data_IF_375997038058
#
_entry.id   IF_375997038058
#
_cell.length_a   1.000
_cell.length_b   1.000
_cell.length_c   1.000
_cell.angle_alpha   90.00
_cell.angle_beta   90.00
_cell.angle_gamma   90.00
#
_symmetry.space_group_name_H-M   'P 1'
#
loop_
_entity.id
_entity.type
_entity.pdbx_description
1 polymer ?
#
# COMPACT_ATOMS: atom_id res chain seq x y z
N UNK A 1 -17.35 -5.16 17.86
CA UNK A 1 -16.65 -3.47 17.88
C UNK A 1 -15.57 -4.39 18.02
N UNK A 2 -15.06 -5.23 18.24
CA UNK A 2 -13.49 -5.85 19.01
C UNK A 2 -12.58 -6.11 17.98
N UNK A 3 -12.70 -6.34 16.29
CA UNK A 3 -11.55 -6.44 15.22
C UNK A 3 -11.02 -5.48 14.37
N UNK A 4 -11.32 -3.92 15.49
CA UNK A 4 -10.47 -2.16 14.81
C UNK A 4 -10.00 -2.50 16.08
N UNK A 5 -9.71 -3.25 17.28
CA UNK A 5 -9.09 -2.75 18.49
C UNK A 5 -7.62 -3.92 18.21
N UNK A 6 -7.13 -4.72 17.29
CA UNK A 6 -6.35 -5.30 17.29
C UNK A 6 -5.04 -4.45 16.69
N UNK A 7 -5.05 -3.54 15.65
CA UNK A 7 -4.28 -1.98 15.35
C UNK A 7 -3.91 -1.02 16.40
N UNK A 8 -4.87 -1.39 17.60
CA UNK A 8 -4.20 -0.33 18.49
C UNK A 8 -3.67 -0.72 19.52
N UNK A 9 -3.01 -2.16 19.40
CA UNK A 9 -2.12 -2.69 20.59
C UNK A 9 -0.74 -2.50 20.03
N UNK A 10 -0.53 -2.33 18.88
CA UNK A 10 0.79 -2.35 18.28
C UNK A 10 1.01 -0.66 18.21
N UNK A 11 0.33 0.03 19.06
CA UNK A 11 0.89 1.39 19.41
C UNK A 11 1.55 1.46 20.63
N UNK A 12 1.94 1.22 21.37
CA UNK A 12 2.67 0.68 22.64
C UNK A 12 3.94 0.51 22.93
N UNK A 13 4.70 -0.03 21.73
CA UNK A 13 6.22 0.42 21.32
C UNK A 13 6.95 1.65 20.10
N UNK A 14 7.24 2.51 20.25
CA UNK A 14 7.92 3.25 19.52
C UNK A 14 8.80 2.52 18.77
N UNK A 15 9.31 1.61 19.70
CA UNK A 15 10.71 0.77 18.88
C UNK A 15 10.03 0.10 17.60
N UNK A 16 9.07 -1.23 17.78
CA UNK A 16 8.92 -1.83 16.36
C UNK A 16 8.27 -1.17 15.45
N UNK A 17 7.59 0.13 15.31
CA UNK A 17 7.51 0.92 14.89
C UNK A 17 8.55 1.29 13.48
N UNK A 18 9.85 1.73 14.06
CA UNK A 18 10.68 2.19 13.77
C UNK A 18 11.57 1.07 12.95
N UNK A 19 11.64 -0.10 13.80
CA UNK A 19 11.97 -1.65 12.98
C UNK A 19 11.21 -1.90 11.78
N UNK A 20 10.34 -2.34 11.66
CA UNK A 20 9.87 -2.32 10.85
C UNK A 20 9.85 -1.32 9.74
N UNK A 21 10.01 -0.03 9.62
CA UNK A 21 10.32 1.06 8.58
C UNK A 21 11.90 0.78 8.00
N UNK A 22 12.83 0.47 9.01
CA UNK A 22 14.26 -0.01 7.91
C UNK A 22 14.06 -1.36 7.28
N UNK A 23 13.40 -1.75 7.62
CA UNK A 23 13.23 -3.57 6.82
C UNK A 23 12.31 -3.34 5.36
N UNK A 24 11.75 -2.52 5.25
CA UNK A 24 10.64 -2.32 4.78
C UNK A 24 11.37 -1.44 3.31
N UNK A 25 12.47 -0.12 3.35
CA UNK A 25 12.78 0.91 2.71
C UNK A 25 13.27 0.16 1.31
N UNK A 26 14.34 -1.14 1.88
CA UNK A 26 14.93 -2.15 0.40
C UNK A 26 14.27 -2.11 -0.41
N UNK A 27 12.70 -2.78 -0.44
CA UNK A 27 11.65 -3.45 -0.59
C UNK A 27 10.75 -2.45 -1.46
N UNK A 28 10.80 -1.30 -0.72
CA UNK A 28 10.17 0.45 -2.13
C UNK A 28 11.40 0.28 -2.91
N UNK A 29 12.56 0.45 -2.53
CA UNK A 29 13.62 1.09 -3.86
C UNK A 29 13.30 0.25 -4.61
N UNK A 30 13.53 -1.28 -4.59
CA UNK A 30 13.57 -1.95 -5.51
C UNK A 30 12.22 -2.02 -6.17
N UNK A 31 11.49 -2.17 -5.41
CA UNK A 31 9.87 -1.93 -6.69
C UNK A 31 10.23 -0.17 -7.27
N UNK A 32 10.38 0.70 -6.61
CA UNK A 32 10.28 2.15 -7.44
C UNK A 32 11.45 1.70 -8.92
N UNK A 33 12.48 1.54 -8.49
CA UNK A 33 13.31 0.70 -9.81
C UNK A 33 13.04 -0.48 -11.00
N UNK A 34 12.30 -1.48 -10.26
CA UNK A 34 11.50 -1.71 -11.33
C UNK A 34 10.47 -0.99 -12.22
N UNK A 35 9.72 -0.38 -11.85
CA UNK A 35 8.46 0.72 -12.72
C UNK A 35 9.43 1.74 -13.36
N UNK A 36 10.46 2.22 -12.78
CA UNK A 36 11.74 3.22 -13.66
C UNK A 36 12.03 2.67 -14.76
N UNK A 37 12.40 1.12 -14.66
CA UNK A 37 13.10 0.38 -16.12
C UNK A 37 11.96 0.34 -16.59
N UNK A 38 10.39 -0.10 -16.58
CA UNK A 38 9.48 -0.05 -17.31
C UNK A 38 8.94 0.66 -18.11
N UNK A 39 9.39 2.01 -17.46
CA UNK A 39 9.32 3.49 -18.17
C UNK A 39 10.33 4.16 -18.58
N UNK A 40 11.67 3.72 -18.82
CA UNK A 40 12.64 4.21 -19.15
C UNK A 40 13.19 5.45 -18.92
N UNK A 41 12.88 5.73 -17.24
CA UNK A 41 13.05 6.73 -16.59
C UNK A 41 14.38 6.78 -15.83
N UNK A 42 15.34 7.73 -15.98
CA UNK A 42 16.33 7.64 -14.44
C UNK A 42 15.58 8.09 -13.23
N UNK A 43 14.83 7.21 -12.47
CA UNK A 43 14.87 7.19 -11.28
C UNK A 43 16.04 6.90 -10.27
N UNK A 44 16.38 8.40 -9.64
CA UNK A 44 17.06 8.42 -8.67
C UNK A 44 16.97 7.52 -7.26
N UNK A 45 17.35 6.74 -6.69
CA UNK A 45 16.68 5.87 -5.74
C UNK A 45 17.42 6.81 -4.73
N UNK A 46 18.00 7.82 -4.09
CA UNK A 46 18.24 9.07 -2.79
C UNK A 46 16.88 9.60 -3.25
N UNK A 47 16.42 9.71 -4.31
CA UNK A 47 14.94 10.75 -4.20
C UNK A 47 13.74 9.90 -3.75
N UNK A 48 13.92 9.04 -4.11
CA UNK A 48 12.46 7.83 -3.81
C UNK A 48 12.84 8.06 -2.39
N UNK A 49 14.41 6.97 -1.71
CA UNK A 49 14.22 6.98 0.00
C UNK A 49 13.83 8.21 0.47
N UNK A 50 14.16 9.41 0.21
CA UNK A 50 13.84 10.96 0.98
C UNK A 50 12.32 10.98 0.66
N UNK A 51 11.79 11.11 -0.88
CA UNK A 51 10.02 10.92 -0.45
C UNK A 51 9.27 10.02 0.85
N UNK A 52 9.95 8.73 0.54
CA UNK A 52 9.23 8.02 1.88
C UNK A 52 9.52 7.58 3.03
N UNK A 53 10.46 8.24 3.33
CA UNK A 53 11.15 8.82 4.28
C UNK A 53 10.01 10.26 5.26
N UNK A 54 10.22 10.96 4.28
CA UNK A 54 9.21 12.31 4.58
C UNK A 54 7.73 11.66 4.46
N UNK A 55 7.00 10.86 3.75
CA UNK A 55 5.79 10.75 4.07
C UNK A 55 5.80 9.49 5.18
N UNK A 56 6.11 8.81 5.62
CA UNK A 56 5.88 8.46 7.02
C UNK A 56 6.13 9.06 7.73
N UNK A 57 7.36 10.39 8.02
CA UNK A 57 7.11 11.09 8.73
C UNK A 57 5.70 11.99 9.26
N UNK A 58 5.10 12.35 7.99
CA UNK A 58 4.08 13.44 7.38
C UNK A 58 2.77 12.30 8.09
N UNK A 59 3.08 10.92 8.16
CA UNK A 59 1.99 9.51 8.09
C UNK A 59 1.94 9.79 10.16
N UNK A 60 2.81 9.62 10.47
CA UNK A 60 3.44 9.48 11.70
C UNK A 60 2.31 10.80 12.60
N UNK A 61 2.47 11.91 12.00
CA UNK A 61 2.02 13.33 12.78
C UNK A 61 0.84 12.97 12.69
N UNK A 62 -0.54 12.80 11.56
CA UNK A 62 -1.62 12.10 11.42
C UNK A 62 -2.09 10.50 12.11
N UNK A 63 -1.57 9.62 12.59
CA UNK A 63 -1.66 8.70 13.12
C UNK A 63 -1.86 7.71 12.25
N UNK A 64 -1.13 7.64 11.20
CA UNK A 64 -1.20 6.73 10.16
C UNK A 64 -0.41 5.81 10.53
N UNK A 65 -0.78 4.50 9.99
CA UNK A 65 0.25 3.16 9.97
C UNK A 65 1.38 3.47 8.91
N UNK A 66 2.04 2.68 9.13
CA UNK A 66 3.97 3.02 8.20
C UNK A 66 3.33 2.61 6.77
N UNK A 67 3.66 3.62 5.93
CA UNK A 67 2.83 3.46 4.38
C UNK A 67 4.13 3.00 3.74
N UNK A 68 4.28 1.49 2.83
CA UNK A 68 5.01 1.29 2.36
C UNK A 68 4.92 0.89 0.76
N UNK A 69 5.44 0.70 -0.09
CA UNK A 69 4.98 0.71 -1.62
C UNK A 69 4.66 -0.30 -1.74
N UNK A 70 3.35 -0.08 -2.80
CA UNK A 70 2.12 -1.21 -3.10
C UNK A 70 2.12 -1.63 -4.46
N UNK A 71 2.90 -2.42 -5.05
CA UNK A 71 2.94 -2.90 -6.68
C UNK A 71 1.75 -2.71 -6.78
N UNK A 72 0.56 -4.00 -6.30
CA UNK A 72 -0.23 -4.24 -6.72
C UNK A 72 -1.49 -3.21 -7.24
N UNK A 73 -1.40 -2.48 -6.37
CA UNK A 73 -2.23 -0.62 -7.13
C UNK A 73 -1.41 -0.30 -8.02
N UNK A 74 0.10 -0.49 -8.05
CA UNK A 74 0.65 0.67 -8.97
C UNK A 74 0.75 0.01 -9.81
N UNK A 75 1.00 -1.02 -10.00
CA UNK A 75 0.41 -2.37 -11.20
C UNK A 75 -1.06 -1.98 -12.63
N UNK A 76 -2.05 -2.44 -11.57
CA UNK A 76 -3.33 -2.01 -11.80
C UNK A 76 -3.86 -0.69 -12.21
N UNK A 77 -3.11 0.53 -12.06
CA UNK A 77 -3.08 1.85 -12.17
C UNK A 77 -2.24 2.22 -13.44
N UNK A 78 -1.03 1.46 -13.73
CA UNK A 78 -0.44 1.21 -15.08
C UNK A 78 -1.08 0.85 -16.18
N UNK A 79 -1.57 -0.61 -15.74
CA UNK A 79 -2.34 -1.19 -16.63
C UNK A 79 -3.62 -0.25 -16.95
N UNK A 80 -4.28 0.37 -16.50
CA UNK A 80 -5.28 1.32 -16.54
C UNK A 80 -5.12 2.48 -17.46
N UNK A 81 -3.55 2.88 -17.74
CA UNK A 81 -3.52 3.60 -18.92
C UNK A 81 -3.12 4.94 -18.10
N UNK A 82 -2.70 5.10 -16.49
CA UNK A 82 -2.58 6.02 -15.50
C UNK A 82 -1.12 6.47 -16.22
N UNK A 83 -1.04 7.83 -16.62
CA UNK A 83 -0.10 8.58 -16.79
C UNK A 83 0.31 9.69 -15.87
N UNK A 84 -0.89 10.25 -15.20
CA UNK A 84 -0.42 11.27 -13.98
C UNK A 84 -0.63 10.79 -12.40
N UNK A 85 -0.02 12.13 -12.09
CA UNK A 85 -0.25 11.83 -10.34
C UNK A 85 -1.66 12.23 -9.78
N UNK A 86 -2.69 12.68 -10.68
CA UNK A 86 -3.91 13.11 -10.74
C UNK A 86 -4.61 11.68 -10.50
N UNK A 87 -4.53 10.36 -11.00
CA UNK A 87 -5.15 9.04 -10.54
C UNK A 87 -5.15 8.97 -9.59
N UNK A 88 -3.60 8.96 -8.88
CA UNK A 88 -3.52 8.74 -7.34
C UNK A 88 -4.14 9.80 -6.16
N UNK A 89 -4.21 10.89 -6.66
CA UNK A 89 -5.13 11.66 -6.01
C UNK A 89 -6.52 11.62 -5.62
N UNK A 90 -7.16 11.19 -7.34
CA UNK A 90 -8.56 10.49 -7.50
C UNK A 90 -8.66 9.60 -6.30
N UNK A 91 -7.57 8.22 -6.46
CA UNK A 91 -7.86 7.09 -5.72
C UNK A 91 -8.11 7.65 -4.26
N UNK A 92 -7.12 8.40 -3.41
CA UNK A 92 -7.06 8.31 -2.31
C UNK A 92 -8.81 9.55 -2.13
N UNK A 93 -9.47 10.63 -3.12
CA UNK A 93 -10.26 11.05 -2.31
C UNK A 93 -11.35 10.32 -2.53
N UNK A 94 -11.67 8.67 -3.46
CA UNK A 94 -12.87 8.47 -3.73
C UNK A 94 -12.80 7.51 -2.26
N UNK A 95 -11.32 6.98 -2.01
CA UNK A 95 -11.47 5.97 -0.48
C UNK A 95 -11.65 6.76 0.66
N UNK A 96 -11.62 8.20 0.68
CA UNK A 96 -11.89 8.90 1.85
C UNK A 96 -13.25 9.08 1.81
N UNK A 97 -14.18 9.46 0.28
CA UNK A 97 -15.54 10.06 0.23
C UNK A 97 -16.29 8.66 0.68
N UNK A 98 -15.94 7.16 0.26
CA UNK A 98 -16.32 5.77 0.30
C UNK A 98 -16.54 5.64 1.78
N UNK A 99 -15.47 5.96 2.44
CA UNK A 99 -15.41 5.58 3.84
C UNK A 99 -16.46 6.24 4.62
N UNK A 100 -16.72 8.11 4.35
CA UNK A 100 -17.20 8.88 5.17
C UNK A 100 -18.93 8.49 4.90
N UNK A 101 -19.17 7.66 3.46
CA UNK A 101 -20.55 7.24 3.13
C UNK A 101 -21.12 6.11 3.04
N UNK A 102 -19.94 5.12 3.48
CA UNK A 102 -20.05 3.42 3.83
C UNK A 102 -19.71 3.05 5.52
N UNK A 103 -19.55 4.21 5.73
CA UNK A 103 -19.42 3.88 7.34
C UNK A 103 -20.37 3.02 8.22
N UNK A 104 -21.53 3.66 7.86
CA UNK A 104 -22.59 2.58 8.61
C UNK A 104 -22.39 1.04 7.78
N UNK A 105 -22.15 0.83 6.73
CA UNK A 105 -22.21 -0.18 5.57
C UNK A 105 -21.00 -1.59 6.25
N UNK A 106 -19.98 -0.79 6.95
CA UNK A 106 -19.11 -1.82 7.02
C UNK A 106 -19.31 -2.36 8.67
N UNK A 107 -20.14 -1.47 9.63
CA UNK A 107 -19.91 -1.82 10.84
C UNK A 107 -20.73 -3.43 10.62
N UNK A 108 -21.84 -3.83 9.45
CA UNK A 108 -22.08 -5.01 9.25
C UNK A 108 -21.58 -6.24 8.35
N UNK A 109 -20.25 -5.72 7.94
CA UNK A 109 -19.58 -6.78 7.21
C UNK A 109 -18.84 -7.37 8.29
N UNK A 110 -19.22 -9.15 7.93
CA UNK A 110 -18.85 -10.22 8.79
C UNK A 110 -16.90 -10.77 8.29
N UNK A 111 -16.08 -10.98 9.35
CA UNK A 111 -14.80 -11.14 8.68
C UNK A 111 -14.63 -12.19 7.67
N UNK A 112 -15.37 -12.85 7.06
CA UNK A 112 -15.67 -13.35 5.80
C UNK A 112 -15.21 -12.61 4.65
N UNK A 113 -16.25 -11.44 4.46
CA UNK A 113 -16.10 -10.41 2.99
C UNK A 113 -14.69 -10.32 3.42
N UNK A 114 -13.75 -9.36 4.42
CA UNK A 114 -12.23 -8.86 4.50
C UNK A 114 -11.55 -10.12 4.17
N UNK A 115 -11.44 -11.62 4.57
CA UNK A 115 -11.34 -12.78 4.16
C UNK A 115 -10.90 -12.83 2.72
N UNK A 116 -12.35 -13.07 1.92
CA UNK A 116 -12.35 -12.91 0.51
C UNK A 116 -11.33 -12.40 -0.43
N UNK A 117 -11.69 -10.92 0.25
CA UNK A 117 -10.63 -10.10 -0.26
C UNK A 117 -9.65 -10.40 -0.50
N UNK A 118 -8.61 -10.52 0.96
CA UNK A 118 -7.29 -11.00 0.46
C UNK A 118 -7.04 -12.12 -0.25
N UNK A 119 -7.48 -13.08 -0.48
CA UNK A 119 -7.39 -14.27 -1.07
C UNK A 119 -7.46 -14.25 -2.34
N UNK A 120 -8.37 -13.58 -2.70
CA UNK A 120 -8.42 -13.27 -4.24
C UNK A 120 -7.43 -12.16 -4.59
N UNK A 121 -6.99 -11.31 -3.96
CA UNK A 121 -6.06 -10.75 -3.74
C UNK A 121 -4.53 -11.48 -3.82
N UNK A 122 -4.30 -12.19 -2.89
CA UNK A 122 -3.20 -13.31 -2.64
C UNK A 122 -3.43 -14.45 -4.37
N UNK A 123 -4.15 -14.74 -4.92
CA UNK A 123 -4.29 -15.74 -6.09
C UNK A 123 -3.79 -15.24 -7.17
N UNK A 124 -4.20 -13.49 -7.00
CA UNK A 124 -3.88 -12.73 -8.55
C UNK A 124 -2.66 -12.44 -8.54
N UNK A 125 -1.81 -12.37 -7.54
CA UNK A 125 -0.56 -12.28 -7.46
C UNK A 125 0.14 -13.51 -7.59
N UNK A 126 -0.24 -14.87 -7.86
CA UNK A 126 0.23 -16.10 -7.80
C UNK A 126 0.26 -16.35 -9.29
N UNK A 127 1.54 -16.01 -10.24
CA UNK A 127 1.45 -15.98 -11.48
C UNK A 127 1.70 -17.63 -12.28
N UNK A 128 0.42 -18.43 -11.62
CA UNK A 128 1.09 -19.93 -11.61
C UNK A 128 1.38 -20.32 -13.28
N UNK A 129 1.39 -19.55 -14.74
CA UNK A 129 1.61 -19.57 -15.74
C UNK A 129 3.38 -18.99 -15.73
N UNK A 130 3.62 -18.33 -15.09
CA UNK A 130 5.53 -18.40 -15.03
C UNK A 130 5.81 -18.98 -14.41
N UNK A 131 5.41 -20.18 -13.66
CA UNK A 131 5.96 -21.07 -12.82
C UNK A 131 6.21 -22.40 -13.28
N UNK A 132 5.47 -22.36 -14.10
CA UNK A 132 5.32 -23.79 -15.45
C UNK A 132 6.98 -23.73 -16.54
N UNK A 133 7.31 -22.60 -16.66
CA UNK A 133 7.88 -21.70 -17.75
C UNK A 133 9.59 -22.05 -17.35
N UNK A 134 9.81 -22.84 -15.92
CA UNK A 134 11.26 -23.28 -15.49
C UNK A 134 11.22 -24.81 -15.32
#
# INVERSE_FOLDING_TARGET
MEHVAFSWKSFGTSNENWACHWHHLPQCIAVGRTFAALKNYQVDGNKEMIAIGLMNIVGSSTSCYVTTSAFSRSTVNHNAGAKTAVSNIIMGVTVMVTLLFLMPLFQYTPNVVLGAIIVTTVVGLIDLLAAYHI
#
